data_IF_176293835564
#
_entry.id   IF_176293835564
#
_cell.length_a   1.000
_cell.length_b   1.000
_cell.length_c   1.000
_cell.angle_alpha   90.00
_cell.angle_beta   90.00
_cell.angle_gamma   90.00
#
_symmetry.space_group_name_H-M   'P 1'
#
loop_
_entity.id
_entity.type
_entity.pdbx_description
1 polymer ?
#
# COMPACT_ATOMS: atom_id res chain seq x y z
N UNK A 1 -54.40 -38.26 44.35
CA UNK A 1 -53.88 -37.00 44.12
C UNK A 1 -52.32 -37.06 43.89
N UNK A 2 -52.22 -37.48 42.42
CA UNK A 2 -50.56 -37.49 42.56
C UNK A 2 -50.26 -35.55 41.61
N UNK A 3 -49.10 -35.02 42.06
CA UNK A 3 -48.83 -33.83 41.83
C UNK A 3 -47.53 -33.85 40.61
N UNK A 4 -47.68 -33.61 40.01
CA UNK A 4 -47.00 -33.55 38.32
C UNK A 4 -46.15 -32.17 38.67
N UNK A 5 -44.55 -32.58 38.92
CA UNK A 5 -43.61 -31.89 39.11
C UNK A 5 -43.22 -31.17 37.99
N UNK A 6 -43.49 -29.71 37.12
CA UNK A 6 -42.41 -29.54 36.10
C UNK A 6 -41.68 -29.36 35.81
N UNK A 7 -40.60 -30.28 35.23
CA UNK A 7 -39.54 -29.72 35.18
C UNK A 7 -39.06 -28.55 33.76
N UNK A 8 -39.07 -27.05 34.26
CA UNK A 8 -38.64 -26.40 32.66
C UNK A 8 -37.32 -26.55 32.30
N UNK A 9 -36.46 -27.67 31.44
CA UNK A 9 -35.01 -27.90 30.90
C UNK A 9 -34.54 -26.27 30.57
N UNK A 10 -34.13 -25.94 30.98
CA UNK A 10 -32.84 -24.46 30.87
C UNK A 10 -32.35 -24.59 29.16
N UNK A 11 -32.58 -23.95 28.49
CA UNK A 11 -32.16 -24.26 27.32
C UNK A 11 -30.96 -22.99 27.46
N UNK A 12 -29.67 -23.86 27.67
CA UNK A 12 -28.72 -22.59 27.65
C UNK A 12 -28.12 -22.41 26.26
N UNK A 13 -28.32 -20.78 25.57
CA UNK A 13 -28.00 -20.39 24.36
C UNK A 13 -26.50 -20.35 24.99
N UNK A 14 -26.05 -21.20 23.88
CA UNK A 14 -24.42 -21.66 23.69
C UNK A 14 -24.10 -19.77 22.90
N UNK A 15 -23.77 -18.93 22.80
CA UNK A 15 -22.88 -17.94 22.80
C UNK A 15 -22.25 -18.40 21.64
N UNK A 16 -22.54 -18.72 20.26
CA UNK A 16 -21.29 -19.25 19.57
C UNK A 16 -20.74 -17.59 19.30
N UNK A 17 -19.58 -17.55 19.66
CA UNK A 17 -18.29 -17.02 19.60
C UNK A 17 -17.39 -17.43 18.87
N UNK A 18 -17.90 -16.38 17.72
CA UNK A 18 -17.37 -16.04 16.28
C UNK A 18 -15.83 -16.14 16.39
N UNK A 19 -15.26 -16.98 16.11
CA UNK A 19 -13.27 -16.79 16.26
C UNK A 19 -13.34 -15.80 16.00
N UNK A 20 -12.82 -14.43 16.37
CA UNK A 20 -11.95 -13.59 15.64
C UNK A 20 -10.86 -13.66 14.86
N UNK A 21 -10.68 -13.77 13.54
CA UNK A 21 -9.39 -14.00 12.66
C UNK A 21 -8.79 -12.76 13.30
N UNK A 22 -7.33 -13.78 13.84
CA UNK A 22 -6.41 -12.24 13.98
C UNK A 22 -5.14 -12.54 12.85
N UNK A 23 -5.05 -11.02 12.24
CA UNK A 23 -4.15 -10.60 11.39
C UNK A 23 -3.02 -10.17 11.19
N UNK A 24 -1.55 -10.69 11.03
CA UNK A 24 -0.54 -9.60 11.01
C UNK A 24 -0.68 -8.93 9.72
N UNK A 25 -0.55 -7.58 9.24
CA UNK A 25 -0.70 -6.81 8.09
C UNK A 25 1.06 -6.05 7.75
N UNK A 26 1.27 -5.89 6.98
CA UNK A 26 2.86 -5.22 6.90
C UNK A 26 1.95 -4.88 5.17
N UNK A 27 2.19 -3.36 5.33
CA UNK A 27 1.90 -2.27 4.02
C UNK A 27 3.39 -1.32 4.01
N UNK A 28 3.21 -1.27 2.48
CA UNK A 28 4.27 -0.52 2.13
C UNK A 28 3.95 0.09 1.07
N UNK A 29 3.91 1.54 1.01
CA UNK A 29 3.27 2.89 0.66
C UNK A 29 4.87 3.50 -0.34
N UNK A 30 4.45 2.85 -1.51
CA UNK A 30 5.19 3.40 -2.46
C UNK A 30 4.38 4.92 -3.13
N UNK A 31 5.20 6.02 -2.62
CA UNK A 31 4.64 7.06 -2.94
C UNK A 31 5.17 8.26 -4.01
N UNK A 32 4.53 8.46 -5.28
CA UNK A 32 5.20 9.25 -5.92
C UNK A 32 5.42 10.98 -5.76
N UNK A 33 6.58 11.22 -5.45
CA UNK A 33 7.40 12.60 -5.00
C UNK A 33 7.75 13.60 -5.73
N UNK A 34 7.44 13.41 -7.18
CA UNK A 34 7.91 13.81 -7.86
C UNK A 34 6.90 15.41 -8.20
N UNK A 35 7.50 16.67 -9.03
CA UNK A 35 6.91 18.23 -8.72
C UNK A 35 5.52 17.32 -9.89
N UNK A 36 4.66 17.03 -10.34
CA UNK A 36 3.30 16.63 -10.56
C UNK A 36 2.45 16.28 -9.41
N UNK A 37 3.04 15.95 -8.52
CA UNK A 37 2.22 15.79 -7.34
C UNK A 37 2.07 17.19 -6.71
N UNK A 38 2.72 18.17 -6.74
CA UNK A 38 2.47 19.67 -6.20
C UNK A 38 1.20 20.64 -6.79
N UNK A 39 0.57 20.24 -8.02
CA UNK A 39 -0.47 20.29 -8.89
C UNK A 39 -1.57 20.44 -8.10
N UNK A 40 -2.75 21.17 -7.88
CA UNK A 40 -3.96 21.05 -7.53
C UNK A 40 -5.14 20.96 -8.68
N UNK A 41 -5.48 19.52 -8.60
CA UNK A 41 -6.88 19.36 -9.11
C UNK A 41 -7.82 19.64 -8.39
N UNK A 42 -8.80 20.87 -8.68
CA UNK A 42 -9.47 20.88 -8.70
C UNK A 42 -10.34 21.40 -7.09
N UNK A 43 -9.78 20.50 -5.84
CA UNK A 43 -10.01 20.89 -4.90
C UNK A 43 -9.15 22.16 -3.86
N UNK A 44 -8.23 22.26 -4.29
CA UNK A 44 -7.45 23.56 -3.63
C UNK A 44 -6.29 22.78 -2.69
N UNK A 45 -6.75 21.33 -2.93
CA UNK A 45 -5.33 20.90 -2.30
C UNK A 45 -4.61 20.10 -3.17
N UNK A 46 -2.84 20.40 -2.73
CA UNK A 46 -2.29 19.45 -3.61
C UNK A 46 -2.04 17.95 -3.45
N UNK A 47 -2.14 17.09 -4.73
CA UNK A 47 -2.29 15.64 -4.63
C UNK A 47 -1.49 15.03 -3.53
N UNK A 48 0.06 15.73 -3.33
CA UNK A 48 0.79 15.28 -2.24
C UNK A 48 0.41 15.37 -0.87
N UNK A 49 -0.27 16.31 -0.56
CA UNK A 49 -1.07 16.44 0.82
C UNK A 49 -2.39 15.31 0.68
N UNK A 50 -3.04 15.16 -0.04
CA UNK A 50 -4.32 14.23 0.06
C UNK A 50 -3.41 12.62 0.47
N UNK A 51 -2.43 12.58 -0.10
CA UNK A 51 -1.64 11.12 -0.25
C UNK A 51 -1.40 11.42 1.24
N UNK A 52 -0.59 12.04 1.66
CA UNK A 52 -0.50 12.33 2.62
C UNK A 52 -1.52 12.41 4.20
N UNK A 53 -2.73 13.36 4.11
CA UNK A 53 -3.68 12.71 4.94
C UNK A 53 -4.26 11.69 4.87
N UNK A 54 -4.41 10.67 3.93
CA UNK A 54 -4.71 9.23 3.74
C UNK A 54 -4.23 8.45 4.65
N UNK A 55 -2.28 8.55 4.30
CA UNK A 55 -1.75 7.40 4.79
C UNK A 55 -1.56 8.03 6.21
N UNK A 56 -1.41 8.88 6.74
CA UNK A 56 -2.04 9.15 8.20
C UNK A 56 -3.07 8.64 8.91
N UNK A 57 -3.86 9.01 8.07
CA UNK A 57 -5.37 8.62 8.67
C UNK A 57 -5.66 7.09 8.57
N UNK A 58 -4.58 6.33 7.76
CA UNK A 58 -4.75 5.32 7.48
C UNK A 58 -5.22 3.73 8.61
N UNK A 59 -4.30 4.14 10.45
CA UNK A 59 -4.26 3.46 10.91
C UNK A 59 -5.37 3.03 11.60
N UNK A 60 -6.17 4.39 11.82
CA UNK A 60 -7.24 4.19 12.81
C UNK A 60 -8.73 3.80 11.85
N UNK A 61 -9.13 4.23 10.70
CA UNK A 61 -9.78 3.88 9.67
C UNK A 61 -9.66 2.70 9.45
N UNK A 62 -8.56 1.86 9.18
CA UNK A 62 -7.93 0.36 8.84
C UNK A 62 -8.55 -0.33 10.09
N UNK A 63 -8.30 -0.34 10.86
CA UNK A 63 -8.54 -0.73 12.30
C UNK A 63 -10.10 -1.03 12.17
N UNK A 64 -10.57 0.30 12.47
CA UNK A 64 -12.41 0.22 12.36
C UNK A 64 -13.09 -0.33 11.02
N UNK A 65 -12.74 -0.01 10.09
CA UNK A 65 -12.96 -1.26 8.95
C UNK A 65 -12.58 -2.68 9.52
N UNK A 66 -11.31 -3.34 9.74
CA UNK A 66 -11.10 -4.58 10.06
C UNK A 66 -12.13 -5.29 11.20
N UNK A 67 -11.89 -4.28 12.43
CA UNK A 67 -12.78 -4.63 12.91
C UNK A 67 -14.37 -5.03 12.88
N UNK A 68 -15.27 -4.37 11.85
CA UNK A 68 -16.79 -3.71 11.53
C UNK A 68 -16.69 -5.43 10.70
N UNK A 69 -15.49 -6.06 9.93
CA UNK A 69 -15.48 -7.02 9.30
C UNK A 69 -14.98 -8.42 10.16
N UNK A 70 -15.33 -7.95 11.78
CA UNK A 70 -14.64 -9.02 12.44
C UNK A 70 -13.68 -9.26 12.41
N UNK A 71 -12.34 -8.69 11.93
CA UNK A 71 -10.83 -9.50 11.30
C UNK A 71 -10.28 -8.44 12.28
N UNK A 72 -9.13 -8.81 13.27
CA UNK A 72 -8.70 -8.59 14.33
C UNK A 72 -7.32 -8.70 13.90
N UNK A 73 -6.90 -6.47 13.50
CA UNK A 73 -5.45 -6.62 13.42
C UNK A 73 -4.45 -6.74 14.63
N UNK A 74 -3.60 -7.64 14.90
CA UNK A 74 -2.78 -7.72 16.44
C UNK A 74 -1.43 -6.39 15.83
N UNK A 75 -1.35 -6.91 14.89
CA UNK A 75 -0.07 -5.80 14.54
C UNK A 75 -0.20 -5.70 12.90
N UNK A 76 0.07 -4.22 13.17
CA UNK A 76 0.33 -3.66 11.80
C UNK A 76 1.39 -2.79 11.66
N UNK A 77 2.44 -2.89 10.60
CA UNK A 77 3.59 -2.53 9.95
C UNK A 77 3.04 -2.02 8.99
N UNK A 78 3.94 -0.47 8.79
CA UNK A 78 3.55 0.42 7.67
C UNK A 78 5.33 0.83 7.11
N UNK A 79 5.52 0.51 5.83
CA UNK A 79 6.83 1.12 5.60
C UNK A 79 6.65 2.27 4.52
N UNK A 80 7.47 2.99 4.40
CA UNK A 80 7.15 3.78 3.09
C UNK A 80 8.53 3.98 2.05
N UNK A 81 8.28 4.23 0.70
CA UNK A 81 9.10 4.14 -0.29
C UNK A 81 8.74 5.51 -0.69
N UNK A 82 9.06 6.64 -1.02
CA UNK A 82 9.11 7.64 -1.31
C UNK A 82 9.76 8.18 -3.43
N UNK A 83 9.56 7.60 -4.12
CA UNK A 83 10.08 8.01 -5.45
C UNK A 83 9.59 9.11 -6.33
N UNK A 84 10.96 9.27 -7.05
CA UNK A 84 11.10 10.49 -8.00
C UNK A 84 12.12 9.92 -9.49
N UNK A 85 13.01 10.75 -10.31
CA UNK A 85 13.87 10.12 -11.04
C UNK A 85 14.93 9.94 -10.61
N UNK A 86 15.76 8.75 -10.77
CA UNK A 86 17.30 8.59 -11.02
C UNK A 86 18.44 9.71 -11.63
N UNK A 87 17.56 9.97 -12.74
CA UNK A 87 18.08 11.19 -13.66
C UNK A 87 18.39 12.23 -13.49
N UNK A 88 17.31 12.52 -13.13
CA UNK A 88 16.79 14.00 -12.57
C UNK A 88 17.00 14.50 -11.05
N UNK A 89 16.54 13.20 -10.24
CA UNK A 89 16.90 13.67 -8.52
C UNK A 89 18.08 12.95 -8.24
N UNK A 90 19.04 12.37 -8.88
CA UNK A 90 19.85 11.60 -8.73
C UNK A 90 20.15 10.75 -6.85
N UNK A 91 20.76 11.27 -5.61
CA UNK A 91 20.33 10.83 -4.57
C UNK A 91 19.33 10.90 -3.71
N UNK A 92 18.38 12.21 -4.20
CA UNK A 92 16.95 12.35 -3.86
C UNK A 92 16.07 11.26 -4.43
N UNK A 93 16.38 10.53 -5.70
CA UNK A 93 15.31 9.82 -6.39
C UNK A 93 14.36 8.74 -5.44
N UNK A 94 14.81 8.66 -4.76
CA UNK A 94 14.39 7.07 -4.10
C UNK A 94 14.88 7.08 -2.44
N UNK A 95 13.58 7.85 -1.70
CA UNK A 95 13.72 7.75 0.17
C UNK A 95 13.02 5.88 0.86
N UNK A 96 13.27 5.41 1.15
CA UNK A 96 12.88 3.99 1.68
C UNK A 96 13.33 3.93 3.54
N UNK A 97 12.70 3.73 3.71
CA UNK A 97 12.11 3.72 5.58
C UNK A 97 12.69 2.19 6.12
N UNK A 98 12.61 1.99 6.81
CA UNK A 98 12.32 0.82 7.62
C UNK A 98 10.79 0.77 7.86
N UNK A 99 10.59 -0.46 8.90
CA UNK A 99 8.71 -0.58 8.65
C UNK A 99 8.76 0.29 10.51
N UNK A 100 7.34 0.84 10.18
CA UNK A 100 7.25 1.55 11.90
C UNK A 100 6.26 0.55 12.30
N UNK A 101 6.21 0.18 12.98
CA UNK A 101 4.94 -0.33 14.05
C UNK A 101 4.03 0.47 14.45
N UNK A 102 2.48 0.04 13.88
CA UNK A 102 1.61 0.88 14.36
C UNK A 102 0.93 0.85 15.47
N UNK A 103 0.51 1.18 16.35
CA UNK A 103 0.50 2.66 16.68
C UNK A 103 1.61 3.36 17.34
N UNK A 104 2.36 2.59 17.61
CA UNK A 104 3.52 2.40 19.20
C UNK A 104 4.62 3.78 18.48
N UNK A 105 5.14 3.63 17.26
CA UNK A 105 5.80 4.43 16.13
C UNK A 105 4.87 5.67 15.09
N UNK A 106 3.67 5.78 15.71
CA UNK A 106 2.88 6.77 15.09
C UNK A 106 3.16 8.05 14.77
N UNK A 107 4.34 8.54 15.32
CA UNK A 107 4.81 9.91 15.45
C UNK A 107 5.73 9.72 14.07
N UNK A 108 6.92 8.65 14.48
CA UNK A 108 7.97 8.64 13.83
C UNK A 108 7.56 8.68 12.33
N UNK A 109 6.23 8.22 12.38
CA UNK A 109 5.61 7.74 11.08
C UNK A 109 4.51 8.83 10.22
N UNK A 110 4.33 9.53 11.37
CA UNK A 110 3.83 11.43 11.03
C UNK A 110 4.93 12.17 10.38
N UNK A 111 6.31 12.23 11.17
CA UNK A 111 7.44 12.97 11.00
C UNK A 111 7.85 12.59 9.62
N UNK A 112 8.13 11.16 9.24
CA UNK A 112 8.43 10.83 8.14
C UNK A 112 7.39 10.89 6.47
N UNK A 113 6.02 10.79 7.26
CA UNK A 113 5.43 11.19 6.10
C UNK A 113 5.23 12.97 5.67
N UNK A 114 5.44 13.59 6.75
CA UNK A 114 5.30 15.00 6.54
C UNK A 114 6.19 15.31 6.07
N UNK A 115 7.71 14.88 6.37
CA UNK A 115 8.90 15.07 5.51
C UNK A 115 8.93 14.93 3.67
N UNK A 116 8.05 14.18 3.18
CA UNK A 116 7.98 14.37 1.71
C UNK A 116 7.22 15.04 1.26
N UNK A 117 8.06 15.94 -0.10
CA UNK A 117 7.88 16.86 -0.42
C UNK A 117 7.41 16.65 -1.90
N UNK A 118 6.59 16.91 -2.75
CA UNK A 118 6.76 16.67 -3.95
C UNK A 118 7.59 17.70 -4.36
N UNK A 119 8.72 17.57 -5.25
CA UNK A 119 9.98 18.38 -5.74
C UNK A 119 10.74 17.37 -6.75
N UNK A 120 11.15 18.06 -8.21
CA UNK A 120 11.83 17.37 -9.38
C UNK A 120 10.75 16.55 -9.68
N UNK A 121 11.65 15.40 -10.70
CA UNK A 121 11.10 14.42 -11.87
C UNK A 121 11.97 15.49 -12.84
N UNK A 122 12.33 14.68 -13.72
CA UNK A 122 12.62 15.37 -15.09
C UNK A 122 12.02 15.44 -16.33
N UNK A 123 11.21 14.18 -16.33
CA UNK A 123 10.09 14.10 -17.78
C UNK A 123 8.97 13.16 -17.47
N UNK A 124 7.98 12.94 -17.69
CA UNK A 124 7.15 12.02 -17.74
C UNK A 124 7.37 10.75 -18.63
N UNK A 125 7.57 9.26 -18.18
CA UNK A 125 7.01 8.88 -16.92
C UNK A 125 8.13 8.80 -15.50
N UNK A 126 7.91 8.09 -15.01
CA UNK A 126 8.92 8.43 -13.33
C UNK A 126 9.17 6.69 -13.14
N UNK A 127 10.46 6.64 -11.96
CA UNK A 127 10.96 5.36 -11.62
C UNK A 127 10.32 4.46 -10.77
N UNK A 128 8.70 4.21 -11.00
CA UNK A 128 7.49 3.88 -10.29
C UNK A 128 8.30 2.07 -9.82
N UNK A 129 8.57 1.49 -11.17
CA UNK A 129 9.25 0.34 -11.30
C UNK A 129 10.26 -0.17 -10.12
N UNK A 130 11.08 0.93 -9.89
CA UNK A 130 12.05 0.59 -9.05
C UNK A 130 11.55 0.54 -7.65
N UNK A 131 10.29 1.71 -7.12
CA UNK A 131 10.08 1.52 -5.96
C UNK A 131 8.95 0.74 -5.42
N UNK A 132 8.61 0.02 -6.55
CA UNK A 132 7.93 -1.37 -6.99
C UNK A 132 8.55 -2.66 -6.46
N UNK A 133 10.01 -2.46 -7.00
CA UNK A 133 10.67 -3.32 -6.88
C UNK A 133 11.31 -3.78 -5.34
N UNK A 134 12.00 -2.85 -4.60
CA UNK A 134 11.97 -2.22 -3.18
C UNK A 134 10.95 -2.85 -2.45
N UNK A 135 9.67 -2.03 -2.63
CA UNK A 135 8.59 -2.90 -1.73
C UNK A 135 8.25 -4.33 -1.72
N UNK A 136 8.86 -5.50 -2.84
CA UNK A 136 8.91 -6.50 -3.19
C UNK A 136 9.81 -6.77 -2.07
N UNK A 137 11.03 -6.46 -2.26
CA UNK A 137 11.72 -6.67 -1.26
C UNK A 137 11.95 -6.34 0.06
N UNK A 138 10.77 -6.26 0.32
CA UNK A 138 10.73 -5.43 2.15
C UNK A 138 11.27 -7.09 3.03
N UNK A 139 11.54 -6.29 4.33
CA UNK A 139 11.42 -7.86 5.41
C UNK A 139 10.15 -7.48 6.01
N UNK A 140 9.74 -8.49 5.07
CA UNK A 140 8.23 -8.65 5.22
C UNK A 140 7.94 -9.72 6.39
N UNK A 141 7.01 -9.63 7.53
CA UNK A 141 6.74 -10.79 8.69
C UNK A 141 6.28 -11.66 7.87
N UNK A 142 6.99 -12.92 8.45
CA UNK A 142 7.27 -14.82 8.39
C UNK A 142 5.87 -14.85 9.12
N UNK A 143 6.03 -15.00 10.50
CA UNK A 143 4.72 -15.28 11.42
C UNK A 143 3.62 -14.63 11.79
N UNK A 144 2.66 -15.29 12.39
CA UNK A 144 1.05 -15.37 12.35
C UNK A 144 0.41 -16.59 11.34
N UNK A 145 -0.89 -16.80 11.83
CA UNK A 145 -1.62 -17.46 11.14
C UNK A 145 -1.90 -17.04 9.64
N UNK A 146 -2.60 -16.09 9.66
CA UNK A 146 -2.71 -15.21 8.80
C UNK A 146 -2.32 -13.90 8.78
N UNK A 147 -1.46 -13.91 7.51
CA UNK A 147 -0.87 -12.73 6.89
C UNK A 147 -1.03 -11.83 6.00
N UNK A 148 -0.91 -10.51 5.30
CA UNK A 148 -0.94 -10.07 4.72
C UNK A 148 0.34 -9.10 4.41
N UNK A 149 0.96 -9.12 3.17
CA UNK A 149 2.00 -8.22 2.59
C UNK A 149 0.96 -7.83 1.49
N UNK A 150 0.75 -6.48 1.79
CA UNK A 150 0.08 -5.17 0.78
C UNK A 150 0.98 -4.13 0.55
N UNK A 151 1.21 -3.95 -0.46
CA UNK A 151 1.68 -3.13 -1.37
C UNK A 151 0.81 -1.92 -2.16
N UNK A 152 0.57 -0.76 -2.14
CA UNK A 152 0.11 0.31 -2.40
C UNK A 152 0.69 1.52 -3.01
N UNK A 153 0.62 1.48 -4.45
CA UNK A 153 1.24 2.77 -4.83
C UNK A 153 0.20 3.90 -5.53
N UNK A 154 0.65 5.07 -5.20
CA UNK A 154 0.17 5.97 -5.47
C UNK A 154 0.68 7.27 -5.93
N UNK A 155 -0.10 7.04 -7.79
CA UNK A 155 1.41 7.90 -8.79
C UNK A 155 0.10 8.41 -9.55
N UNK A 156 0.96 9.52 -10.39
CA UNK A 156 -0.35 10.38 -11.62
C UNK A 156 0.31 10.46 -12.68
N UNK A 157 1.62 9.52 -12.52
CA UNK A 157 2.62 9.25 -13.86
C UNK A 157 2.49 7.58 -14.61
N UNK A 158 2.72 7.88 -16.09
CA UNK A 158 3.42 6.29 -16.23
C UNK A 158 4.59 5.65 -15.31
N UNK A 159 5.02 4.87 -15.65
CA UNK A 159 6.48 4.56 -15.18
C UNK A 159 7.32 4.04 -16.64
N UNK A 160 9.28 4.63 -16.18
CA UNK A 160 9.99 4.30 -16.60
C UNK A 160 10.26 2.37 -17.35
N UNK A 161 10.42 2.02 -17.91
CA UNK A 161 11.41 0.74 -18.10
C UNK A 161 12.15 0.90 -16.74
N UNK A 162 12.52 -0.29 -16.36
CA UNK A 162 13.44 -1.01 -15.14
C UNK A 162 15.09 -0.98 -16.22
N UNK A 163 15.71 0.21 -15.45
CA UNK A 163 16.86 0.11 -15.48
C UNK A 163 17.33 1.14 -16.43
N UNK A 164 16.27 2.50 -16.47
CA UNK A 164 16.08 3.51 -17.14
C UNK A 164 17.03 4.50 -16.50
N UNK A 165 16.91 4.70 -15.73
CA UNK A 165 17.82 5.52 -14.66
C UNK A 165 19.48 4.73 -14.24
N UNK A 166 19.56 3.51 -14.66
CA UNK A 166 20.56 2.94 -14.35
C UNK A 166 22.04 3.45 -14.73
N UNK A 167 22.26 4.72 -15.26
CA UNK A 167 23.16 5.41 -15.56
C UNK A 167 23.28 6.24 -14.63
N UNK A 168 22.82 6.61 -13.62
CA UNK A 168 22.81 7.80 -12.41
C UNK A 168 23.93 6.54 -11.63
N UNK A 169 24.73 7.41 -10.63
CA UNK A 169 25.52 6.60 -10.25
C UNK A 169 25.01 6.66 -8.49
N UNK A 170 23.97 6.96 -8.54
CA UNK A 170 22.77 6.55 -7.36
C UNK A 170 21.68 5.12 -7.35
N UNK A 171 21.89 5.09 -8.84
CA UNK A 171 21.01 3.67 -9.24
C UNK A 171 21.61 2.45 -8.11
N UNK A 172 20.18 1.67 -7.44
CA UNK A 172 20.68 0.69 -6.76
C UNK A 172 21.17 -0.57 -7.74
N UNK A 173 21.72 -0.97 -7.22
CA UNK A 173 23.19 -2.35 -7.43
C UNK A 173 21.85 -3.47 -7.06
N UNK A 174 21.75 -4.55 -8.68
CA UNK A 174 20.51 -5.72 -8.50
C UNK A 174 19.56 -5.61 -8.55
N UNK A 175 18.78 -4.15 -8.71
CA UNK A 175 17.72 -3.96 -9.26
C UNK A 175 17.31 -4.59 -10.77
N UNK A 176 15.99 -4.95 -10.77
CA UNK A 176 15.37 -6.27 -12.01
C UNK A 176 15.89 -4.83 -13.17
N UNK A 177 16.10 -5.72 -14.13
CA UNK A 177 16.13 -4.80 -15.39
C UNK A 177 15.65 -5.41 -16.29
N UNK A 178 14.25 -5.82 -16.27
CA UNK A 178 13.18 -6.54 -17.32
C UNK A 178 11.87 -6.63 -15.92
N UNK A 179 10.48 -6.11 -16.95
CA UNK A 179 9.37 -6.80 -16.44
C UNK A 179 9.41 -8.53 -15.86
N UNK A 180 10.08 -9.14 -16.70
CA UNK A 180 10.22 -10.86 -16.73
C UNK A 180 11.14 -10.85 -15.02
N UNK A 181 12.23 -10.38 -14.48
CA UNK A 181 13.14 -10.52 -13.36
C UNK A 181 11.70 -9.80 -12.27
N UNK A 182 11.18 -8.65 -12.57
CA UNK A 182 10.11 -7.56 -11.61
C UNK A 182 9.15 -8.98 -11.48
N UNK A 183 8.36 -9.66 -12.57
CA UNK A 183 7.35 -10.81 -12.26
C UNK A 183 8.02 -12.28 -11.24
N UNK A 184 9.40 -11.93 -11.30
CA UNK A 184 10.39 -13.52 -10.95
C UNK A 184 10.32 -13.49 -9.37
N UNK A 185 10.76 -11.99 -9.13
CA UNK A 185 10.33 -11.31 -7.09
C UNK A 185 9.50 -11.49 -7.32
N UNK A 186 7.98 -10.80 -7.90
CA UNK A 186 6.67 -10.73 -7.52
C UNK A 186 6.21 -12.31 -6.85
N UNK A 187 7.02 -13.26 -7.67
CA UNK A 187 6.23 -14.71 -7.51
C UNK A 187 7.02 -15.48 -6.13
N UNK A 188 8.31 -14.99 -5.77
CA UNK A 188 8.64 -14.73 -4.50
C UNK A 188 7.62 -15.03 -3.71
N UNK A 189 7.10 -13.70 -3.44
CA UNK A 189 6.02 -13.44 -2.52
C UNK A 189 5.01 -14.75 -1.46
N UNK A 190 4.59 -15.06 -1.03
CA UNK A 190 3.66 -15.49 -0.28
C UNK A 190 2.41 -15.32 -0.65
N UNK A 191 1.74 -15.82 -2.03
CA UNK A 191 0.91 -15.99 -2.50
C UNK A 191 -0.43 -15.66 -1.86
N UNK A 192 -0.69 -16.33 -0.99
CA UNK A 192 -1.59 -16.01 -0.07
C UNK A 192 -1.46 -14.77 1.10
N UNK A 193 -0.60 -14.34 0.75
CA UNK A 193 -0.33 -13.16 1.98
C UNK A 193 -0.17 -11.42 0.83
N UNK A 194 0.09 -11.71 -0.22
CA UNK A 194 0.77 -10.80 -1.30
C UNK A 194 -0.77 -9.99 -1.68
N UNK A 195 -0.96 -8.74 -2.02
CA UNK A 195 -1.74 -8.24 -2.23
C UNK A 195 -1.08 -6.68 -3.31
N UNK A 196 -1.04 -6.21 -4.21
CA UNK A 196 -1.13 -5.01 -4.70
C UNK A 196 -1.89 -4.10 -5.01
N UNK A 197 -2.04 -3.33 -4.56
CA UNK A 197 -3.19 -2.25 -5.32
C UNK A 197 -2.49 -0.46 -5.54
N UNK A 198 -2.91 -0.72 -7.12
CA UNK A 198 -1.82 0.74 -7.83
C UNK A 198 -3.55 1.69 -7.95
N UNK A 199 -3.01 2.88 -7.69
CA UNK A 199 -3.60 3.87 -8.15
C UNK A 199 -2.36 4.62 -9.11
N UNK A 200 -2.35 4.61 -10.26
CA UNK A 200 -1.76 4.92 -11.28
C UNK A 200 -2.71 5.27 -12.41
N UNK A 201 -2.14 5.57 -13.51
CA UNK A 201 -2.72 5.58 -14.71
C UNK A 201 -2.87 4.51 -15.60
N UNK A 202 -3.91 4.71 -16.31
CA UNK A 202 -3.94 3.38 -16.91
C UNK A 202 -2.82 3.02 -18.57
N UNK A 203 -1.35 3.26 -18.33
CA UNK A 203 -0.40 3.33 -18.93
C UNK A 203 0.43 2.35 -19.12
N UNK A 204 1.34 2.18 -19.96
CA UNK A 204 1.94 0.59 -20.44
C UNK A 204 2.19 0.42 -18.98
N UNK A 205 3.62 0.81 -18.75
CA UNK A 205 3.59 0.01 -17.48
C UNK A 205 3.00 -0.87 -16.48
N UNK A 206 1.97 0.20 -16.14
CA UNK A 206 0.96 -0.31 -14.96
C UNK A 206 0.31 -1.06 -15.45
N UNK A 207 -0.17 -0.94 -16.68
CA UNK A 207 -1.33 -1.87 -17.30
C UNK A 207 -0.88 -2.99 -17.69
N UNK A 208 0.23 -3.10 -17.88
CA UNK A 208 0.93 -4.43 -17.97
C UNK A 208 1.28 -5.23 -16.22
N UNK A 209 1.07 -4.88 -14.81
CA UNK A 209 1.13 -5.08 -14.16
C UNK A 209 0.12 -5.75 -13.52
N UNK A 210 -0.95 -4.85 -13.97
CA UNK A 210 -2.77 -5.02 -13.56
C UNK A 210 -2.70 -6.32 -14.44
N UNK A 211 -2.62 -6.48 -15.84
CA UNK A 211 -3.50 -7.47 -16.32
C UNK A 211 -2.08 -9.10 -16.10
N UNK A 212 -1.46 -8.67 -15.64
CA UNK A 212 -0.50 -9.97 -15.79
C UNK A 212 0.02 -10.65 -14.12
N UNK A 213 -0.23 -9.29 -13.05
CA UNK A 213 0.18 -9.95 -11.89
C UNK A 213 -1.58 -10.61 -10.86
N UNK A 214 -1.42 -11.74 -10.40
CA UNK A 214 -2.23 -12.05 -9.34
C UNK A 214 -2.34 -11.33 -8.58
N UNK A 215 -3.31 -11.13 -7.38
CA UNK A 215 -3.79 -10.70 -6.70
C UNK A 215 -3.50 -9.08 -6.17
N UNK A 216 -3.79 -8.16 -7.45
CA UNK A 216 -3.58 -6.77 -8.13
C UNK A 216 -4.86 -6.32 -8.33
N UNK A 217 -4.75 -5.16 -7.45
CA UNK A 217 -6.22 -3.97 -8.04
C UNK A 217 -5.77 -2.67 -8.67
N UNK A 218 -6.19 -2.66 -9.90
CA UNK A 218 -5.95 -1.72 -10.24
C UNK A 218 -6.82 -0.52 -10.13
N UNK A 219 -6.89 0.72 -9.80
CA UNK A 219 -7.80 1.61 -9.61
C UNK A 219 -7.44 3.00 -10.60
N UNK A 220 -7.60 3.13 -12.03
CA UNK A 220 -7.10 3.97 -12.75
C UNK A 220 -7.31 5.70 -12.23
N UNK A 221 -6.06 6.08 -12.23
CA UNK A 221 -6.16 7.58 -11.97
C UNK A 221 -6.44 8.48 -13.55
N UNK A 222 -6.43 9.74 -13.53
CA UNK A 222 -6.09 10.26 -14.61
C UNK A 222 -4.60 11.12 -14.57
N UNK A 223 -3.49 10.56 -15.79
CA UNK A 223 -2.44 11.00 -16.08
C UNK A 223 -2.32 12.74 -15.50
N UNK A 224 -1.75 12.99 -14.73
CA UNK A 224 -1.81 14.20 -14.68
C UNK A 224 -2.53 15.19 -13.51
N UNK A 225 -3.62 14.20 -13.23
CA UNK A 225 -5.19 14.86 -12.71
C UNK A 225 -5.03 14.50 -11.28
N UNK A 226 -4.09 13.56 -10.58
CA UNK A 226 -3.89 12.58 -9.82
C UNK A 226 -4.99 11.98 -9.23
N UNK A 227 -4.83 11.84 -7.67
CA UNK A 227 -5.44 10.82 -6.80
C UNK A 227 -6.94 11.70 -6.37
N UNK A 228 -7.01 12.91 -6.82
CA UNK A 228 -8.29 13.95 -6.23
C UNK A 228 -9.51 13.39 -6.90
N UNK A 229 -9.63 12.16 -7.73
CA UNK A 229 -11.09 11.79 -8.49
C UNK A 229 -11.21 10.57 -7.12
N UNK A 230 -10.27 10.34 -6.80
CA UNK A 230 -10.82 9.21 -5.89
C UNK A 230 -11.12 9.61 -4.65
N UNK A 231 -11.89 9.37 -3.83
CA UNK A 231 -12.62 9.75 -2.43
C UNK A 231 -11.80 8.45 -1.73
N UNK A 232 -10.91 9.05 -0.53
CA UNK A 232 -10.02 8.25 0.73
C UNK A 232 -11.34 7.42 0.75
N UNK A 233 -12.33 7.43 0.92
CA UNK A 233 -12.95 5.96 1.61
C UNK A 233 -13.10 4.94 0.48
N UNK A 234 -12.79 4.87 -1.20
CA UNK A 234 -12.52 3.96 -1.64
C UNK A 234 -11.10 3.58 -1.89
N UNK A 235 -10.44 3.94 -1.61
CA UNK A 235 -9.00 3.76 -0.99
C UNK A 235 -8.86 3.33 0.20
N UNK A 236 -9.15 3.18 1.38
CA UNK A 236 -9.28 2.69 2.11
C UNK A 236 -10.16 1.54 1.88
N UNK A 237 -11.32 1.85 1.51
CA UNK A 237 -11.91 0.07 1.19
C UNK A 237 -10.73 -0.95 0.26
N UNK A 238 -10.64 -0.41 -0.74
CA UNK A 238 -9.75 -0.86 -1.82
C UNK A 238 -8.67 -1.58 -0.80
N UNK A 239 -8.06 -1.30 -0.20
CA UNK A 239 -6.87 -1.77 0.68
C UNK A 239 -7.70 -2.83 1.76
N UNK A 240 -8.25 -2.56 2.80
CA UNK A 240 -9.22 -3.31 3.29
C UNK A 240 -10.21 -4.80 2.81
N UNK A 241 -10.22 -4.09 1.78
CA UNK A 241 -11.17 -5.29 0.91
C UNK A 241 -9.60 -6.80 0.61
N UNK A 242 -8.92 -5.57 0.31
CA UNK A 242 -7.14 -6.55 -0.37
C UNK A 242 -7.01 -7.33 1.29
N UNK A 243 -6.92 -6.99 2.13
CA UNK A 243 -6.84 -7.96 3.49
C UNK A 243 -7.85 -9.15 3.78
#
# INVERSE_FOLDING_TARGET
METYQNTQGSYGQRAMGGRSMDYTVDMVFCIDATGSMEDTTGSRMKVINMVKQNALNFYSDFDRIMTGKNKKVRQLRVRIVAFRDYLADGADAMMVTDFFMLPQQEREFEACINSIHADGGGDIPEDGLEALAYAIKSKWTTEGAKKRQVIVVWTDAGTHDLGFGASSEHYPKGMPTSHSELNDWWDTMDRNAKRLVLFAPDEMGWSYISQNWDNTVHIPSVAGGGLAEKGYGEILNAIANSV
#
